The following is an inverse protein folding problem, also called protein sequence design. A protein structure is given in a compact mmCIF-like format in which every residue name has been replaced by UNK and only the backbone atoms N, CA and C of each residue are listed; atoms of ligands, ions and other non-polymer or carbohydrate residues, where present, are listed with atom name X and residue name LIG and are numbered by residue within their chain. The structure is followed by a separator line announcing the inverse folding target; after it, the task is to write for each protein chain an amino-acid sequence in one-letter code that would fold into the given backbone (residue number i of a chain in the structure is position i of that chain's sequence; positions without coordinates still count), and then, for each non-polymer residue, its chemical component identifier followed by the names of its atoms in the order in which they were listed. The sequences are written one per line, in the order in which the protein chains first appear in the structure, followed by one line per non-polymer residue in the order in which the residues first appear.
data_IF_905283169037
#
_entry.id   IF_905283169037
#
_cell.length_a   1.000
_cell.length_b   1.000
_cell.length_c   1.000
_cell.angle_alpha   90.00
_cell.angle_beta   90.00
_cell.angle_gamma   90.00
#
_symmetry.space_group_name_H-M   'P 1'
#
loop_
_entity.id
_entity.type
_entity.pdbx_description
1 polymer ?
#
# COMPACT_ATOMS: atom_id res chain seq x y z
N UNK A 1 10.97 5.75 -5.53
CA UNK A 1 10.41 4.21 -6.81
C UNK A 1 10.55 3.06 -5.68
N UNK A 2 9.66 2.86 -4.71
CA UNK A 2 9.88 2.22 -3.82
C UNK A 2 9.78 0.20 -4.49
N UNK A 3 11.10 -0.13 -4.56
CA UNK A 3 10.93 -1.61 -4.95
C UNK A 3 11.94 -2.46 -4.30
N UNK A 4 11.94 -3.50 -3.67
CA UNK A 4 12.55 -4.35 -3.61
C UNK A 4 14.48 -4.92 -4.13
N UNK A 5 15.10 -4.60 -3.48
CA UNK A 5 16.67 -4.85 -3.93
C UNK A 5 16.70 -6.19 -4.61
N UNK A 6 16.42 -7.55 -4.19
CA UNK A 6 16.22 -9.06 -4.06
C UNK A 6 15.10 -8.77 -4.09
N UNK A 7 14.18 -10.07 -5.74
CA UNK A 7 13.46 -10.88 -5.13
C UNK A 7 14.10 -12.53 -5.75
N UNK A 8 13.42 -13.31 -5.31
CA UNK A 8 13.51 -14.64 -5.24
C UNK A 8 12.72 -15.01 -6.56
N UNK A 9 11.47 -14.80 -7.13
CA UNK A 9 11.31 -14.90 -8.42
C UNK A 9 10.38 -13.55 -9.01
N UNK A 10 10.74 -13.13 -10.24
CA UNK A 10 10.84 -11.59 -10.98
C UNK A 10 9.41 -11.76 -11.06
N UNK A 11 8.47 -12.84 -11.80
CA UNK A 11 7.09 -13.12 -12.41
C UNK A 11 6.55 -13.49 -11.50
N UNK A 12 5.25 -12.84 -10.96
CA UNK A 12 4.01 -13.03 -9.89
C UNK A 12 2.62 -13.23 -10.87
N UNK A 13 1.89 -13.93 -10.34
CA UNK A 13 0.21 -13.59 -10.74
C UNK A 13 -0.01 -12.48 -9.55
N UNK A 14 -1.36 -11.97 -10.04
CA UNK A 14 -1.67 -10.65 -9.76
C UNK A 14 -2.32 -10.86 -8.36
N UNK A 15 -3.37 -12.22 -8.61
CA UNK A 15 -4.37 -12.94 -7.39
C UNK A 15 -5.25 -11.50 -7.56
N UNK A 16 -6.57 -11.73 -6.49
CA UNK A 16 -7.95 -11.55 -6.28
C UNK A 16 -7.42 -10.31 -5.23
N UNK A 17 -8.40 -9.28 -5.54
CA UNK A 17 -8.55 -8.02 -4.21
C UNK A 17 -10.26 -8.67 -3.60
N UNK A 18 -10.37 -9.65 -2.82
CA UNK A 18 -11.72 -9.94 -2.42
C UNK A 18 -11.66 -9.99 -0.59
N UNK A 19 -12.70 -9.52 -0.34
CA UNK A 19 -12.84 -9.45 0.92
C UNK A 19 -12.77 -8.39 1.81
N UNK A 20 -12.24 -8.36 3.66
CA UNK A 20 -11.69 -7.03 4.42
C UNK A 20 -10.11 -7.59 4.60
N UNK A 21 -9.81 -6.38 4.71
CA UNK A 21 -8.46 -6.48 5.65
C UNK A 21 -8.30 -7.32 6.97
N UNK A 22 -7.39 -7.80 6.72
CA UNK A 22 -7.01 -8.79 7.79
C UNK A 22 -6.50 -8.24 8.87
N UNK A 23 -5.24 -7.18 8.58
CA UNK A 23 -4.60 -6.45 9.26
C UNK A 23 -4.30 -4.98 9.27
N UNK A 24 -3.67 -3.94 10.14
CA UNK A 24 -3.58 -2.73 10.24
C UNK A 24 -4.86 -2.08 9.79
N UNK A 25 -5.99 -2.19 10.14
CA UNK A 25 -7.15 -1.80 10.46
C UNK A 25 -7.35 -0.49 11.50
N UNK A 26 -6.03 -0.22 12.14
CA UNK A 26 -6.02 0.41 13.48
C UNK A 26 -4.57 1.41 13.39
N UNK A 27 -4.83 2.78 14.02
CA UNK A 27 -3.41 3.68 13.58
C UNK A 27 -2.77 3.27 14.89
N UNK A 28 -1.33 2.65 14.43
CA UNK A 28 -0.17 2.16 15.59
C UNK A 28 0.49 3.22 15.98
N UNK A 29 1.12 4.71 14.93
CA UNK A 29 1.94 5.54 15.56
C UNK A 29 1.16 6.65 14.90
N UNK A 30 1.61 7.89 15.77
CA UNK A 30 0.51 9.16 15.25
C UNK A 30 -0.89 9.22 15.84
N UNK A 31 -1.17 10.65 15.38
CA UNK A 31 -2.73 10.76 16.47
C UNK A 31 -3.43 10.53 15.19
N UNK A 32 -3.20 11.00 13.37
CA UNK A 32 -4.20 11.00 12.65
C UNK A 32 -4.10 10.04 12.04
N UNK A 33 -4.86 9.22 10.71
CA UNK A 33 -4.50 8.17 10.02
C UNK A 33 -5.24 8.06 8.74
N UNK A 34 -5.29 7.79 7.23
CA UNK A 34 -5.73 7.40 6.50
C UNK A 34 -6.37 5.99 6.33
N UNK A 35 -7.68 5.80 6.21
CA UNK A 35 -8.23 4.25 6.09
C UNK A 35 -8.76 4.18 4.52
N UNK A 36 -8.36 3.54 3.74
CA UNK A 36 -9.20 3.15 2.43
C UNK A 36 -10.53 2.36 2.62
N UNK A 37 -11.20 3.06 1.56
CA UNK A 37 -12.91 2.40 1.85
C UNK A 37 -13.27 1.42 0.48
N UNK A 38 -12.17 1.38 -0.56
CA UNK A 38 -12.27 0.52 -1.19
C UNK A 38 -10.71 -0.12 -1.72
N UNK A 39 -11.00 -1.94 -2.91
CA UNK A 39 -9.84 -2.05 -2.78
C UNK A 39 -9.20 -1.47 -3.98
N UNK A 40 -8.36 -1.29 -3.99
CA UNK A 40 -7.49 -0.88 -5.10
C UNK A 40 -5.81 -0.91 -5.30
N UNK A 41 -5.30 -1.33 -6.41
CA UNK A 41 -3.73 -1.53 -6.57
C UNK A 41 -3.04 0.08 -6.67
N UNK A 42 -2.30 0.19 -5.71
CA UNK A 42 -1.52 1.29 -5.51
C UNK A 42 -0.31 1.65 -6.09
N UNK A 43 0.24 1.97 -6.64
CA UNK A 43 1.68 2.47 -7.35
C UNK A 43 2.48 2.74 -6.79
N UNK A 44 3.91 2.99 -7.00
CA UNK A 44 5.29 3.65 -5.66
C UNK A 44 5.08 4.86 -6.35
N UNK A 45 4.30 5.25 -7.72
CA UNK A 45 4.44 6.63 -8.00
C UNK A 45 3.39 7.40 -6.49
N UNK A 46 2.05 6.45 -7.34
CA UNK A 46 1.32 7.19 -6.24
C UNK A 46 1.55 7.69 -4.79
N UNK A 47 2.15 6.66 -4.67
CA UNK A 47 2.68 6.54 -2.98
C UNK A 47 3.57 7.94 -2.84
N UNK A 48 4.24 7.65 -3.54
CA UNK A 48 5.59 9.27 -3.77
C UNK A 48 5.08 10.42 -3.82
N UNK A 49 4.10 10.34 -4.72
CA UNK A 49 3.20 11.77 -5.18
C UNK A 49 2.15 12.38 -4.13
N UNK A 50 1.70 11.00 -3.09
CA UNK A 50 0.79 11.34 -1.22
C UNK A 50 1.58 11.97 -0.59
N UNK A 51 3.23 11.14 -0.66
CA UNK A 51 4.02 11.66 1.13
C UNK A 51 4.56 12.79 0.01
N UNK A 52 5.23 13.63 -0.70
CA UNK A 52 5.36 14.86 -1.19
C UNK A 52 4.47 15.66 -1.15
N UNK A 53 2.76 15.79 -0.94
CA UNK A 53 1.59 16.06 -1.01
C UNK A 53 1.43 16.60 0.28
N UNK A 54 1.73 15.72 1.24
CA UNK A 54 1.37 15.71 2.94
C UNK A 54 2.70 16.26 3.69
N UNK A 55 4.12 16.17 3.00
CA UNK A 55 5.39 16.85 3.25
C UNK A 55 5.65 18.75 3.01
#
# INVERSE_FOLDING_TARGET
MLMPKRVKYRKHHRGRMTGKARAGTEVFYGEYGLQALEPAWITSQQIEAARIAIT
#
